data_IF_113569108865
#
_entry.id   IF_113569108865
#
_cell.length_a   1.000
_cell.length_b   1.000
_cell.length_c   1.000
_cell.angle_alpha   90.00
_cell.angle_beta   90.00
_cell.angle_gamma   90.00
#
_symmetry.space_group_name_H-M   'P 1'
#
loop_
_entity.id
_entity.type
_entity.pdbx_description
1 polymer ?
#
# COMPACT_ATOMS: atom_id res chain seq x y z
N UNK A 1 -3.39 36.28 -20.83
CA UNK A 1 -4.24 35.19 -19.64
C UNK A 1 -3.29 33.81 -19.65
N UNK A 2 -2.63 33.77 -17.98
CA UNK A 2 -1.74 32.63 -18.23
C UNK A 2 -2.78 31.51 -18.12
N UNK A 3 -2.51 30.11 -19.56
CA UNK A 3 -3.29 29.29 -20.01
C UNK A 3 -3.09 28.12 -18.30
N UNK A 4 -4.01 28.40 -17.51
CA UNK A 4 -4.33 27.46 -16.49
C UNK A 4 -4.93 25.73 -16.63
N UNK A 5 -4.27 25.31 -18.04
CA UNK A 5 -4.54 24.02 -18.96
C UNK A 5 -4.95 23.52 -17.15
N UNK A 6 -5.93 22.74 -16.91
CA UNK A 6 -6.14 22.08 -15.95
C UNK A 6 -5.86 20.83 -16.13
N UNK A 7 -4.29 19.87 -15.64
CA UNK A 7 -4.14 18.84 -15.92
C UNK A 7 -5.19 18.03 -15.95
N UNK A 8 -5.70 17.61 -16.87
CA UNK A 8 -6.83 16.32 -17.44
C UNK A 8 -6.24 14.99 -16.28
N UNK A 9 -5.34 14.69 -16.19
CA UNK A 9 -5.10 13.61 -15.22
C UNK A 9 -4.22 14.07 -13.93
N UNK A 10 -4.27 13.70 -12.57
CA UNK A 10 -3.48 13.97 -11.69
C UNK A 10 -2.63 12.85 -11.08
N UNK A 11 -1.54 12.51 -12.09
CA UNK A 11 -0.75 10.92 -11.77
C UNK A 11 -0.25 11.01 -10.16
N UNK A 12 0.15 11.78 -9.39
CA UNK A 12 0.31 11.76 -8.48
C UNK A 12 -0.77 11.55 -7.56
N UNK A 13 -1.57 11.82 -7.50
CA UNK A 13 -3.01 11.33 -6.34
C UNK A 13 -3.33 9.81 -6.99
N UNK A 14 -3.41 9.83 -8.28
CA UNK A 14 -3.87 8.18 -8.79
C UNK A 14 -2.49 7.39 -8.71
N UNK A 15 -1.86 7.72 -8.34
CA UNK A 15 -0.76 6.98 -7.85
C UNK A 15 -0.35 6.59 -6.59
N UNK A 16 -0.48 7.84 -5.26
CA UNK A 16 -1.11 7.61 -4.38
C UNK A 16 -2.55 6.66 -4.00
N UNK A 17 -3.07 7.08 -4.59
CA UNK A 17 -4.69 6.43 -4.37
C UNK A 17 -4.55 4.69 -4.58
N UNK A 18 -3.84 4.51 -6.21
CA UNK A 18 -3.44 2.68 -6.18
C UNK A 18 -3.33 2.20 -5.14
N UNK A 19 -1.54 2.70 -4.93
CA UNK A 19 -0.98 2.09 -3.47
C UNK A 19 -1.85 2.08 -2.10
N UNK A 20 -2.78 3.07 -1.50
CA UNK A 20 -3.54 2.99 -1.01
C UNK A 20 -4.44 1.61 -0.87
N UNK A 21 -5.24 2.08 -1.89
CA UNK A 21 -5.96 1.09 -2.05
C UNK A 21 -5.65 -0.31 -2.33
N UNK A 22 -4.43 -0.94 -3.35
CA UNK A 22 -4.19 -1.96 -2.86
C UNK A 22 -2.83 -2.68 -2.03
N UNK A 23 -2.66 -1.59 -1.12
CA UNK A 23 -1.91 -1.77 -0.08
C UNK A 23 -3.22 -2.23 1.36
N UNK A 24 -4.19 -1.72 1.36
CA UNK A 24 -5.42 -2.25 1.90
C UNK A 24 -5.71 -3.44 1.78
N UNK A 25 -5.82 -3.58 0.40
CA UNK A 25 -6.57 -5.05 -0.44
C UNK A 25 -5.32 -6.15 -0.10
N UNK A 26 -4.33 -6.23 0.20
CA UNK A 26 -3.31 -7.07 0.65
C UNK A 26 -3.68 -7.75 1.71
N UNK A 27 -3.50 -7.04 2.75
CA UNK A 27 -4.50 -8.20 4.18
C UNK A 27 -5.34 -8.39 4.17
N UNK A 28 -6.48 -7.74 3.43
CA UNK A 28 -7.97 -8.24 3.31
C UNK A 28 -7.70 -9.94 2.05
N UNK A 29 -6.89 -10.23 1.02
CA UNK A 29 -6.66 -11.02 0.38
C UNK A 29 -6.07 -11.90 1.16
N UNK A 30 -5.10 -11.45 1.46
CA UNK A 30 -4.26 -12.58 2.08
C UNK A 30 -4.70 -13.10 3.80
N UNK A 31 -5.70 -12.52 4.50
CA UNK A 31 -6.40 -13.17 5.21
C UNK A 31 -7.86 -14.03 4.61
N UNK A 32 -8.53 -13.76 3.31
CA UNK A 32 -8.95 -14.89 2.56
C UNK A 32 -8.05 -16.35 1.72
N UNK A 33 -6.82 -16.08 1.56
CA UNK A 33 -5.98 -17.01 1.10
C UNK A 33 -5.78 -17.61 2.58
N UNK A 34 -5.84 -17.45 3.38
CA UNK A 34 -5.46 -18.27 4.37
C UNK A 34 -6.68 -18.95 5.15
N UNK A 35 -7.78 -18.36 4.96
CA UNK A 35 -8.76 -19.16 4.98
C UNK A 35 -9.42 -20.17 4.03
N UNK A 36 -9.10 -20.02 2.89
CA UNK A 36 -9.03 -21.26 1.69
C UNK A 36 -7.67 -22.14 1.05
N UNK A 37 -6.63 -21.72 2.38
CA UNK A 37 -5.30 -22.46 2.28
C UNK A 37 -5.24 -24.20 2.69
N UNK A 38 -6.70 -24.95 3.27
CA UNK A 38 -6.64 -25.72 3.20
C UNK A 38 -7.46 -26.65 2.03
N UNK A 39 -7.77 -25.82 1.20
CA UNK A 39 -8.40 -26.27 -0.11
C UNK A 39 -7.70 -27.08 -0.99
N UNK A 40 -8.17 -27.79 -1.78
CA UNK A 40 -7.10 -28.47 -2.99
C UNK A 40 -6.63 -26.93 -3.93
N UNK A 41 -5.28 -27.10 -4.39
CA UNK A 41 -4.52 -26.09 -5.08
C UNK A 41 -5.44 -25.66 -6.39
N UNK A 42 -6.19 -27.08 -6.68
CA UNK A 42 -6.69 -26.67 -7.70
C UNK A 42 -8.58 -25.94 -7.71
N UNK A 43 -8.72 -25.89 -6.33
CA UNK A 43 -10.19 -25.04 -6.15
C UNK A 43 -9.99 -23.54 -6.61
N UNK A 44 -11.07 -23.30 -7.57
CA UNK A 44 -11.37 -22.21 -7.80
C UNK A 44 -11.28 -21.11 -7.24
N UNK A 45 -11.70 -20.98 -6.14
CA UNK A 45 -11.78 -20.03 -5.02
C UNK A 45 -10.36 -19.54 -3.95
N UNK A 46 -9.63 -20.85 -4.00
CA UNK A 46 -8.01 -20.56 -3.77
C UNK A 46 -7.34 -19.83 -4.60
N UNK A 47 -7.69 -20.05 -5.84
CA UNK A 47 -7.00 -19.51 -6.72
C UNK A 47 -7.15 -17.89 -7.54
N UNK A 48 -8.21 -18.27 -7.44
CA UNK A 48 -8.48 -16.56 -7.59
C UNK A 48 -8.87 -16.03 -6.35
N UNK A 49 -8.28 -15.98 -4.84
CA UNK A 49 -8.18 -14.67 -3.99
C UNK A 49 -6.61 -15.00 -4.15
N UNK A 50 -5.55 -15.93 -4.53
CA UNK A 50 -4.45 -15.76 -4.83
C UNK A 50 -4.16 -14.81 -6.10
N UNK A 51 -4.34 -15.17 -7.08
CA UNK A 51 -4.61 -14.23 -8.12
C UNK A 51 -4.95 -13.11 -7.76
N UNK A 52 -5.78 -12.65 -7.10
CA UNK A 52 -5.88 -11.51 -6.27
C UNK A 52 -4.84 -10.56 -5.62
N UNK A 53 -4.68 -11.47 -5.02
CA UNK A 53 -3.78 -10.74 -4.34
C UNK A 53 -2.19 -10.48 -4.85
N UNK A 54 -1.86 -11.54 -6.02
CA UNK A 54 -0.25 -11.09 -6.60
C UNK A 54 -0.41 -10.16 -7.60
N UNK A 55 -1.80 -9.87 -8.16
CA UNK A 55 -2.36 -8.74 -8.72
C UNK A 55 -2.28 -7.53 -7.82
N UNK A 56 -3.03 -7.41 -6.84
CA UNK A 56 -3.07 -6.21 -5.95
C UNK A 56 -1.46 -5.85 -5.43
N UNK A 57 -0.89 -7.30 -5.08
CA UNK A 57 1.17 -6.81 -4.94
C UNK A 57 1.79 -6.23 -5.84
N UNK A 58 1.52 -6.70 -7.09
CA UNK A 58 2.06 -6.06 -8.36
C UNK A 58 1.91 -4.53 -8.24
N UNK A 59 0.68 -4.35 -8.31
CA UNK A 59 0.24 -3.01 -8.01
C UNK A 59 0.84 -2.00 -7.14
N UNK A 60 0.13 -2.73 -5.88
CA UNK A 60 1.05 -1.92 -4.56
C UNK A 60 2.52 -1.42 -4.85
N UNK A 61 3.62 -2.41 -5.52
CA UNK A 61 4.78 -2.30 -5.28
C UNK A 61 5.02 -1.41 -6.86
N UNK A 62 4.58 -1.61 -7.72
CA UNK A 62 4.55 -0.08 -9.12
C UNK A 62 4.25 1.00 -8.62
N UNK A 63 3.24 1.30 -7.68
CA UNK A 63 3.09 2.23 -7.41
C UNK A 63 3.77 3.13 -6.60
N UNK A 64 4.10 2.10 -5.46
CA UNK A 64 4.74 2.47 -3.72
C UNK A 64 6.06 3.25 -4.98
N UNK A 65 7.13 2.62 -5.56
CA UNK A 65 7.75 2.80 -6.30
C UNK A 65 8.06 4.10 -6.97
N UNK A 66 6.61 3.94 -7.90
CA UNK A 66 6.27 5.78 -8.51
C UNK A 66 5.97 6.63 -7.72
N UNK A 67 5.15 6.48 -6.58
CA UNK A 67 5.02 7.49 -5.31
C UNK A 67 6.41 7.91 -4.38
N UNK A 68 6.93 7.19 -4.72
CA UNK A 68 8.78 7.96 -4.06
C UNK A 68 9.32 8.71 -4.98
N UNK A 69 9.24 7.88 -5.98
CA UNK A 69 10.18 8.72 -7.46
C UNK A 69 9.50 10.09 -7.56
N UNK A 70 8.33 10.22 -7.85
CA UNK A 70 7.40 11.35 -7.97
C UNK A 70 7.49 12.45 -6.66
N UNK A 71 7.52 11.93 -5.39
CA UNK A 71 8.33 13.07 -4.10
C UNK A 71 8.89 12.37 -3.71
N UNK A 72 10.33 12.03 -4.62
CA UNK A 72 11.60 12.00 -4.09
C UNK A 72 12.19 13.35 -3.93
N UNK A 73 11.95 14.61 -4.66
CA UNK A 73 12.59 15.66 -3.62
C UNK A 73 12.22 16.26 -2.57
N UNK A 74 10.47 15.99 -2.04
CA UNK A 74 10.03 16.30 -1.08
C UNK A 74 10.80 15.26 0.25
N UNK A 75 10.68 13.56 -0.27
CA UNK A 75 11.97 13.08 0.63
C UNK A 75 13.31 13.56 0.84
N UNK A 76 13.99 13.88 -0.39
CA UNK A 76 15.32 14.08 0.03
C UNK A 76 15.54 15.38 0.83
N UNK A 77 14.19 16.33 0.58
CA UNK A 77 14.45 17.59 1.59
C UNK A 77 14.37 17.34 2.61
N UNK A 78 13.45 16.04 3.38
CA UNK A 78 12.82 15.67 4.67
C UNK A 78 14.46 15.23 4.73
N UNK A 79 14.88 14.13 4.92
CA UNK A 79 16.82 13.47 4.68
C UNK A 79 17.22 14.89 4.83
N UNK A 80 17.94 14.96 4.41
CA UNK A 80 18.85 16.56 4.07
C UNK A 80 18.77 17.42 5.51
N UNK A 81 17.61 17.14 6.44
CA UNK A 81 17.03 17.95 7.38
C UNK A 81 16.53 19.87 6.84
N UNK A 82 16.49 19.90 5.26
CA UNK A 82 16.10 20.95 5.00
C UNK A 82 14.67 21.12 4.67
N UNK A 83 13.88 20.12 5.37
CA UNK A 83 12.53 20.42 5.65
C UNK A 83 12.34 21.08 6.91
N UNK A 84 10.89 22.23 6.40
CA UNK A 84 10.56 22.50 7.66
C UNK A 84 9.64 21.18 8.63
N UNK A 85 10.52 21.30 9.78
CA UNK A 85 9.95 19.64 10.46
C UNK A 85 8.40 19.60 10.63
N UNK A 86 7.62 19.12 10.78
CA UNK A 86 6.46 18.79 10.58
C UNK A 86 6.53 17.95 11.98
N UNK A 87 5.93 17.87 13.33
CA UNK A 87 6.06 17.06 14.04
C UNK A 87 5.71 15.68 13.74
N UNK A 88 6.03 14.08 14.23
CA UNK A 88 5.69 13.19 14.19
C UNK A 88 3.79 13.46 14.03
N UNK A 89 3.05 13.08 13.44
CA UNK A 89 1.40 13.46 13.17
C UNK A 89 0.94 12.61 13.56
N UNK A 90 -0.38 12.93 14.51
CA UNK A 90 -1.25 11.59 15.11
C UNK A 90 -1.26 10.22 14.40
N UNK A 91 -1.77 10.96 13.03
CA UNK A 91 -2.22 9.71 11.95
C UNK A 91 -0.73 8.82 11.31
N UNK A 92 0.57 9.81 11.83
CA UNK A 92 1.77 8.60 10.95
C UNK A 92 2.09 7.59 12.73
N UNK A 93 1.63 8.42 13.78
CA UNK A 93 1.95 7.02 14.44
C UNK A 93 0.66 5.85 14.51
N UNK A 94 -0.62 6.75 14.12
CA UNK A 94 -1.96 5.85 14.00
C UNK A 94 -1.33 4.40 12.79
N UNK A 95 -0.55 5.27 11.65
CA UNK A 95 -0.63 4.07 10.83
C UNK A 95 0.68 3.19 11.34
N UNK A 96 1.91 3.52 11.93
CA UNK A 96 2.66 2.52 12.53
C UNK A 96 1.82 1.66 13.33
N UNK A 97 1.14 2.21 14.31
CA UNK A 97 0.49 0.86 15.18
C UNK A 97 -0.66 0.37 14.38
N UNK A 98 -1.21 0.27 13.53
CA UNK A 98 -2.00 -0.33 11.98
C UNK A 98 -1.03 -1.37 11.74
N UNK A 99 -0.21 -0.97 11.25
CA UNK A 99 0.58 -2.30 10.62
C UNK A 99 1.14 -2.82 11.53
N UNK A 100 1.73 -2.31 12.62
CA UNK A 100 2.45 -3.48 13.70
C UNK A 100 1.65 -4.41 14.21
N UNK A 101 0.02 -4.50 14.52
CA UNK A 101 -1.01 -4.70 15.04
C UNK A 101 -1.47 -5.97 13.43
N UNK A 102 -1.46 -5.30 12.66
CA UNK A 102 -2.37 -6.48 11.31
C UNK A 102 -0.83 -7.36 11.14
N UNK A 103 0.13 -6.91 11.04
CA UNK A 103 1.63 -7.89 10.86
C UNK A 103 1.69 -8.66 12.32
N UNK A 104 1.38 -8.44 13.65
CA UNK A 104 1.32 -9.23 14.83
C UNK A 104 -0.18 -10.79 14.48
N UNK A 105 -1.07 -9.98 14.14
CA UNK A 105 -1.80 -10.31 14.04
C UNK A 105 -1.71 -11.77 12.64
N UNK A 106 -1.42 -11.35 11.56
CA UNK A 106 -0.96 -12.23 10.32
C UNK A 106 0.07 -13.35 10.66
N UNK A 107 1.28 -12.98 11.37
CA UNK A 107 2.34 -13.47 11.78
C UNK A 107 2.00 -14.58 13.19
N UNK A 108 1.27 -13.84 14.08
CA UNK A 108 0.96 -15.03 15.23
C UNK A 108 -0.19 -16.17 14.84
N UNK A 109 -1.27 -15.57 13.95
CA UNK A 109 -2.04 -16.88 13.18
C UNK A 109 -1.00 -17.47 12.37
N UNK A 110 -0.09 -17.45 12.16
CA UNK A 110 0.69 -18.69 11.01
C UNK A 110 1.62 -19.49 12.09
N UNK A 111 1.81 -19.02 13.28
CA UNK A 111 2.87 -19.55 14.75
C UNK A 111 1.96 -20.28 15.48
N UNK A 112 0.78 -20.40 15.46
CA UNK A 112 -0.37 -20.98 16.37
C UNK A 112 -1.35 -22.11 15.47
#
# INVERSE_FOLDING_TARGET
MKNTGTKWFNLRGFVMLTAAVSGLGLPITGLANHWHQMESMLSVSRHAWMSAHNVLGVLFIVSSVSHALLNRRTFLNHVRGRAVRPGISKEAIGAVILVVVMLSIAVGHAIH
#
